data_IF_095114082665
#
_entry.id   IF_095114082665
#
_cell.length_a   1.000
_cell.length_b   1.000
_cell.length_c   1.000
_cell.angle_alpha   90.00
_cell.angle_beta   90.00
_cell.angle_gamma   90.00
#
_symmetry.space_group_name_H-M   'P 1'
#
loop_
_entity.id
_entity.type
_entity.pdbx_description
1 polymer ?
#
# COMPACT_ATOMS: atom_id res chain seq x y z
N UNK A 1 -28.05 -9.68 -20.34
CA UNK A 1 -28.59 -10.70 -19.97
C UNK A 1 -28.77 -10.19 -18.62
N UNK A 2 -30.24 -10.17 -18.11
CA UNK A 2 -31.01 -10.39 -17.35
C UNK A 2 -30.90 -11.94 -16.38
N UNK A 3 -30.09 -12.16 -15.66
CA UNK A 3 -30.22 -13.48 -14.42
C UNK A 3 -31.35 -13.45 -14.29
N UNK A 4 -32.08 -14.70 -13.75
CA UNK A 4 -33.27 -15.18 -13.28
C UNK A 4 -32.63 -14.82 -11.44
N UNK A 5 -33.54 -14.34 -10.80
CA UNK A 5 -33.89 -13.93 -9.09
C UNK A 5 -33.09 -15.11 -8.77
N UNK A 6 -33.08 -16.19 -8.72
CA UNK A 6 -32.85 -17.55 -8.45
C UNK A 6 -31.39 -18.12 -9.30
N UNK A 7 -30.88 -17.69 -10.22
CA UNK A 7 -29.54 -17.44 -10.31
C UNK A 7 -28.79 -16.92 -9.12
N UNK A 8 -29.39 -15.36 -9.21
CA UNK A 8 -28.75 -14.71 -8.52
C UNK A 8 -27.88 -15.00 -6.97
N UNK A 9 -29.79 -15.77 -6.82
CA UNK A 9 -28.85 -16.28 -4.92
C UNK A 9 -28.37 -17.29 -5.05
N UNK A 10 -28.04 -18.11 -5.63
CA UNK A 10 -27.35 -19.38 -5.56
C UNK A 10 -25.65 -18.53 -5.64
N UNK A 11 -25.49 -17.87 -6.81
CA UNK A 11 -24.63 -17.45 -6.44
C UNK A 11 -23.89 -16.58 -5.87
N UNK A 12 -24.40 -16.03 -4.76
CA UNK A 12 -24.81 -15.41 -3.91
C UNK A 12 -24.08 -15.95 -2.85
N UNK A 13 -24.81 -17.18 -2.59
CA UNK A 13 -24.73 -18.04 -1.66
C UNK A 13 -23.13 -18.79 -1.59
N UNK A 14 -23.26 -19.34 -3.23
CA UNK A 14 -21.38 -19.77 -3.60
C UNK A 14 -20.44 -18.99 -3.24
N UNK A 15 -20.33 -17.02 -3.21
CA UNK A 15 -19.55 -16.57 -3.06
C UNK A 15 -19.52 -16.05 -1.29
N UNK A 16 -20.86 -16.46 -0.35
CA UNK A 16 -20.79 -16.72 1.09
C UNK A 16 -19.49 -17.55 1.39
N UNK A 17 -19.78 -18.66 1.16
CA UNK A 17 -19.29 -19.58 1.14
C UNK A 17 -18.01 -19.92 1.02
N UNK A 18 -17.44 -19.44 -0.40
CA UNK A 18 -16.08 -19.39 -0.60
C UNK A 18 -15.46 -18.11 0.62
N UNK A 19 -16.19 -17.30 0.78
CA UNK A 19 -15.46 -15.98 1.65
C UNK A 19 -15.40 -16.57 3.03
N UNK A 20 -16.32 -17.23 3.41
CA UNK A 20 -16.41 -17.94 4.72
C UNK A 20 -14.70 -19.24 4.68
N UNK A 21 -14.48 -19.95 3.50
CA UNK A 21 -13.48 -20.85 2.79
C UNK A 21 -12.33 -19.73 3.25
N UNK A 22 -11.93 -18.80 3.55
CA UNK A 22 -10.87 -17.52 3.43
C UNK A 22 -10.64 -17.72 1.78
N UNK A 23 -11.15 -17.53 1.23
CA UNK A 23 -10.93 -17.42 -0.33
C UNK A 23 -10.91 -15.92 -0.81
N UNK A 24 -10.13 -15.72 -1.56
CA UNK A 24 -9.53 -14.16 -1.87
C UNK A 24 -10.66 -13.56 -2.87
N UNK A 25 -11.56 -12.53 -2.60
CA UNK A 25 -11.65 -11.91 -4.29
C UNK A 25 -11.63 -12.15 -5.04
N UNK A 26 -10.13 -11.95 -5.57
CA UNK A 26 -9.74 -12.22 -6.74
C UNK A 26 -10.07 -13.33 -7.98
N UNK A 27 -9.73 -14.85 -6.38
CA UNK A 27 -9.23 -16.21 -6.39
C UNK A 27 -11.22 -16.18 -7.28
N UNK A 28 -12.40 -16.09 -6.17
CA UNK A 28 -13.97 -16.15 -6.39
C UNK A 28 -14.17 -15.30 -7.46
N UNK A 29 -13.36 -14.27 -7.59
CA UNK A 29 -13.97 -13.68 -9.21
C UNK A 29 -13.35 -14.54 -10.33
N UNK A 30 -12.11 -15.37 -10.49
CA UNK A 30 -11.79 -15.76 -11.26
C UNK A 30 -12.72 -16.95 -11.37
N UNK A 31 -12.87 -17.95 -10.14
CA UNK A 31 -13.42 -19.10 -9.91
C UNK A 31 -14.57 -19.31 -10.32
N UNK A 32 -15.75 -17.97 -10.08
CA UNK A 32 -17.09 -18.09 -9.98
C UNK A 32 -17.49 -17.45 -11.19
N UNK A 33 -16.44 -16.66 -12.15
CA UNK A 33 -16.80 -15.41 -13.19
C UNK A 33 -17.18 -14.78 -13.07
N UNK A 34 -17.70 -13.96 -12.18
CA UNK A 34 -18.23 -12.69 -11.69
C UNK A 34 -17.79 -11.62 -11.34
N UNK A 35 -17.98 -10.50 -11.34
CA UNK A 35 -16.89 -9.11 -10.68
C UNK A 35 -17.07 -8.83 -9.47
N UNK A 36 -15.95 -8.14 -9.26
CA UNK A 36 -15.32 -7.31 -7.89
C UNK A 36 -16.52 -7.34 -6.84
N UNK A 37 -17.39 -6.27 -7.57
CA UNK A 37 -18.43 -5.45 -7.05
C UNK A 37 -19.23 -6.25 -6.78
N UNK A 38 -19.59 -7.66 -7.29
CA UNK A 38 -20.98 -8.56 -6.54
C UNK A 38 -20.33 -9.34 -5.58
N UNK A 39 -18.98 -9.59 -5.69
CA UNK A 39 -18.34 -10.48 -4.11
C UNK A 39 -18.27 -9.48 -3.55
N UNK A 40 -17.78 -8.16 -3.71
CA UNK A 40 -18.02 -6.97 -2.73
C UNK A 40 -18.89 -6.86 -1.77
N UNK A 41 -20.13 -6.71 -2.69
CA UNK A 41 -21.73 -6.52 -2.03
C UNK A 41 -22.06 -7.44 -1.48
N UNK A 42 -21.78 -8.96 -1.66
CA UNK A 42 -22.19 -10.05 -0.97
C UNK A 42 -21.71 -10.04 0.54
N UNK A 43 -20.17 -9.91 0.76
CA UNK A 43 -19.21 -9.72 1.39
C UNK A 43 -20.24 -8.75 2.90
N UNK A 44 -20.02 -7.97 2.27
CA UNK A 44 -20.78 -6.61 3.11
C UNK A 44 -22.43 -6.30 3.61
N UNK A 45 -22.76 -7.51 2.51
CA UNK A 45 -24.78 -7.78 2.93
C UNK A 45 -24.58 -9.02 3.54
N UNK A 46 -23.63 -9.61 3.50
CA UNK A 46 -23.50 -10.84 4.48
C UNK A 46 -22.60 -11.01 6.01
N UNK A 47 -22.10 -9.38 5.86
CA UNK A 47 -20.96 -9.64 7.42
C UNK A 47 -19.52 -9.72 7.33
N UNK A 48 -19.70 -10.38 6.31
CA UNK A 48 -18.33 -11.78 6.06
C UNK A 48 -16.92 -10.12 6.37
N UNK A 49 -15.83 -11.11 7.58
CA UNK A 49 -15.14 -10.04 7.99
C UNK A 49 -13.76 -10.18 6.81
N UNK A 50 -12.95 -9.65 6.58
CA UNK A 50 -11.71 -9.27 5.52
C UNK A 50 -10.67 -10.39 6.63
N UNK A 51 -10.08 -11.42 5.97
CA UNK A 51 -8.84 -11.79 6.64
C UNK A 51 -7.87 -10.78 6.74
N UNK A 52 -7.44 -11.08 8.30
CA UNK A 52 -6.56 -10.37 8.80
C UNK A 52 -5.18 -10.12 8.04
N UNK A 53 -4.99 -8.85 8.20
CA UNK A 53 -3.79 -8.25 6.87
C UNK A 53 -4.20 -7.76 5.82
N UNK A 54 -5.72 -7.64 5.10
CA UNK A 54 -6.16 -7.03 4.32
C UNK A 54 -7.31 -5.80 4.76
N UNK A 55 -7.36 -5.58 6.19
CA UNK A 55 -7.67 -4.44 6.35
C UNK A 55 -7.29 -3.33 6.34
N UNK A 56 -8.21 -2.08 5.75
CA UNK A 56 -7.50 -0.85 6.08
C UNK A 56 -6.66 -0.39 6.97
N UNK A 57 -5.62 -0.16 7.49
CA UNK A 57 -4.59 0.77 8.58
C UNK A 57 -6.02 1.82 8.60
N UNK A 58 -6.23 1.61 10.18
CA UNK A 58 -6.94 2.54 11.12
C UNK A 58 -6.03 4.06 10.75
N UNK A 59 -7.81 5.21 11.06
CA UNK A 59 -6.41 6.49 11.05
C UNK A 59 -5.33 6.57 11.83
N UNK A 60 -5.94 6.01 13.34
CA UNK A 60 -4.40 5.82 14.29
C UNK A 60 -3.54 5.31 13.94
N UNK A 61 -3.49 4.25 13.15
CA UNK A 61 -2.17 3.55 12.75
C UNK A 61 -1.49 4.40 11.46
N UNK A 62 -1.73 4.71 10.61
CA UNK A 62 -1.43 5.82 9.54
C UNK A 62 -0.61 7.55 10.43
N UNK A 63 -1.28 7.57 11.48
CA UNK A 63 -0.86 8.81 12.22
C UNK A 63 0.60 8.52 12.71
N UNK A 64 0.36 7.33 13.55
CA UNK A 64 1.90 6.91 13.94
C UNK A 64 3.06 6.16 12.81
N UNK A 65 2.33 5.94 11.96
CA UNK A 65 3.38 6.01 10.22
C UNK A 65 4.01 6.98 10.13
N UNK A 66 2.86 7.75 9.79
CA UNK A 66 3.83 9.44 9.48
C UNK A 66 4.43 9.81 10.50
N UNK A 67 4.34 9.85 11.96
CA UNK A 67 4.93 10.54 13.09
C UNK A 67 6.69 9.56 12.34
N UNK A 68 6.43 8.13 12.77
CA UNK A 68 7.92 7.64 12.60
C UNK A 68 8.41 8.53 11.50
N UNK A 69 7.66 7.74 10.58
CA UNK A 69 8.62 8.98 8.77
C UNK A 69 8.92 9.93 8.90
N UNK A 70 8.52 10.83 9.37
CA UNK A 70 8.41 12.19 10.12
C UNK A 70 10.10 12.19 10.63
N UNK A 71 10.46 11.16 11.99
CA UNK A 71 11.42 11.22 12.88
C UNK A 71 12.78 10.59 11.62
N UNK A 72 12.12 9.83 10.85
CA UNK A 72 13.38 9.32 9.81
C UNK A 72 13.56 9.96 9.37
N UNK A 73 12.62 11.04 8.66
CA UNK A 73 13.22 12.14 7.98
C UNK A 73 14.15 12.85 8.20
N UNK A 74 13.84 13.36 9.25
CA UNK A 74 14.80 14.44 9.90
C UNK A 74 16.06 13.47 10.31
N UNK A 75 15.80 12.34 10.83
CA UNK A 75 17.49 11.52 10.91
C UNK A 75 18.17 11.43 9.63
N UNK A 76 17.58 11.78 8.21
CA UNK A 76 18.27 11.81 7.37
C UNK A 76 18.22 10.83 6.32
N UNK A 77 17.20 9.28 6.83
CA UNK A 77 16.75 8.37 6.20
C UNK A 77 16.59 8.71 4.72
N UNK A 78 16.48 7.69 3.97
CA UNK A 78 16.65 7.93 2.35
C UNK A 78 15.61 7.23 2.38
N UNK A 79 14.29 7.84 1.42
CA UNK A 79 13.39 7.81 0.53
C UNK A 79 12.90 5.93 0.71
N UNK A 80 14.14 5.14 0.34
CA UNK A 80 13.97 4.06 0.39
C UNK A 80 13.59 2.66 1.64
N UNK A 81 14.92 3.73 2.52
CA UNK A 81 14.80 3.30 3.98
C UNK A 81 13.15 3.82 4.79
N UNK A 82 12.74 4.69 4.46
CA UNK A 82 11.27 4.73 4.90
C UNK A 82 10.58 3.78 4.67
N UNK A 83 10.28 3.82 2.92
CA UNK A 83 9.59 2.64 2.51
C UNK A 83 9.74 0.93 2.96
N UNK A 84 10.86 0.68 2.97
CA UNK A 84 11.38 -0.64 3.52
C UNK A 84 10.83 -0.93 4.69
N UNK A 85 10.64 0.05 5.84
CA UNK A 85 10.50 0.08 7.38
C UNK A 85 9.24 -0.16 7.43
N UNK A 86 8.40 1.20 6.79
CA UNK A 86 6.98 1.59 7.08
C UNK A 86 6.43 1.15 5.91
N UNK A 87 6.42 1.05 4.84
CA UNK A 87 5.52 0.99 3.71
C UNK A 87 4.94 2.10 3.25
N UNK A 88 5.49 3.73 3.74
CA UNK A 88 4.87 4.92 3.70
C UNK A 88 5.59 4.96 2.04
N UNK A 89 4.50 5.56 0.90
CA UNK A 89 5.30 5.87 -0.43
C UNK A 89 5.78 7.04 -0.16
N UNK A 90 6.73 7.17 -1.72
CA UNK A 90 7.67 8.50 -1.78
C UNK A 90 6.68 10.16 -1.46
N UNK A 91 5.03 9.51 -2.14
CA UNK A 91 4.40 10.93 -2.16
C UNK A 91 4.11 11.52 -1.25
N UNK A 92 3.58 10.70 0.31
CA UNK A 92 3.32 10.95 1.51
C UNK A 92 4.62 11.28 2.02
N UNK A 93 5.94 10.97 1.90
CA UNK A 93 7.55 11.22 2.51
C UNK A 93 7.42 12.32 1.85
N UNK A 94 7.48 13.00 0.78
CA UNK A 94 7.58 14.19 -0.44
C UNK A 94 5.99 15.19 0.83
N UNK A 95 5.50 15.02 1.07
CA UNK A 95 4.04 15.83 1.68
C UNK A 95 4.53 15.86 3.02
N UNK A 96 5.38 14.87 3.69
CA UNK A 96 5.09 15.11 5.32
C UNK A 96 6.77 16.18 5.09
N UNK A 97 7.70 16.12 4.46
CA UNK A 97 8.73 16.78 4.28
C UNK A 97 8.55 18.14 4.23
N UNK A 98 7.38 18.66 3.32
CA UNK A 98 6.50 19.92 2.95
C UNK A 98 5.70 20.56 4.43
N UNK A 99 5.26 19.60 4.61
CA UNK A 99 4.39 20.13 5.89
C UNK A 99 5.14 20.44 7.49
N UNK A 100 6.40 19.65 7.25
CA UNK A 100 6.98 19.49 8.30
C UNK A 100 8.67 20.20 8.10
N UNK A 101 8.66 21.41 6.94
CA UNK A 101 9.83 21.78 6.80
C UNK A 101 11.39 21.27 6.81
N UNK A 102 11.39 19.91 6.49
CA UNK A 102 12.15 18.81 6.34
C UNK A 102 12.94 18.88 4.68
N UNK A 103 14.80 19.85 5.29
CA UNK A 103 15.31 19.72 4.00
C UNK A 103 15.61 18.56 3.18
N UNK A 104 15.72 18.85 1.67
CA UNK A 104 16.14 17.47 1.15
C UNK A 104 17.33 17.63 1.64
N UNK A 105 17.72 16.37 1.63
CA UNK A 105 19.08 15.82 2.09
C UNK A 105 19.73 15.98 0.44
N UNK A 106 20.84 16.26 0.61
CA UNK A 106 21.83 16.30 -0.90
C UNK A 106 22.03 14.75 -1.45
N UNK A 107 21.76 14.55 -2.77
CA UNK A 107 22.17 13.20 -2.79
C UNK A 107 23.45 12.98 -3.55
N UNK A 108 24.02 11.85 -1.98
CA UNK A 108 25.36 11.94 -1.38
C UNK A 108 25.48 10.72 -2.94
N UNK A 109 26.16 11.53 -3.87
CA UNK A 109 26.28 10.42 -5.21
C UNK A 109 27.00 11.46 -6.17
N UNK A 110 27.74 12.31 -6.28
CA UNK A 110 28.85 12.79 -7.21
C UNK A 110 29.90 11.69 -6.46
N UNK A 111 30.48 10.85 -6.83
CA UNK A 111 32.22 10.74 -6.54
C UNK A 111 32.51 11.70 -7.54
N UNK A 112 32.96 12.99 -6.93
CA UNK A 112 34.20 13.36 -7.19
C UNK A 112 35.74 12.58 -7.44
N UNK A 113 35.61 11.78 -9.20
CA UNK A 113 37.08 10.58 -8.97
C UNK A 113 38.15 11.36 -8.60
N UNK A 114 39.03 10.93 -7.88
CA UNK A 114 40.08 11.63 -7.41
C UNK A 114 41.34 11.93 -8.62
N UNK A 115 40.95 12.15 -9.66
CA UNK A 115 41.18 12.59 -11.15
C UNK A 115 41.53 13.94 -11.52
N UNK A 116 41.22 14.61 -11.14
CA UNK A 116 40.86 16.44 -11.28
C UNK A 116 42.01 17.08 -10.42
N UNK A 117 42.67 16.26 -9.08
CA UNK A 117 43.52 16.91 -8.31
C UNK A 117 45.05 16.54 -9.65
N UNK A 118 45.25 17.38 -10.61
CA UNK A 118 47.02 17.44 -11.35
C UNK A 118 47.10 19.00 -11.58
N UNK A 119 47.16 19.56 -10.23
CA UNK A 119 47.90 20.72 -10.59
C UNK A 119 48.91 20.39 -10.49
N UNK A 120 50.12 21.80 -10.74
CA UNK A 120 51.66 21.52 -12.10
C UNK A 120 52.68 20.59 -10.69
N UNK A 121 53.62 20.29 -11.14
CA UNK A 121 55.18 19.93 -10.92
C UNK A 121 56.00 19.64 -11.42
N UNK A 122 56.32 20.31 -12.63
CA UNK A 122 57.95 20.94 -12.39
C UNK A 122 57.90 21.34 -14.10
#
# INVERSE_FOLDING_TARGET
MNNLPEEREQRDEQIAELLQDGMTVEEIKRRLQTSYRAVARVRVQRGIAVPVGRTRRSREELDDLEEQAVTMLRAGATQREIYAKLRVGPIIQTQLRKEHHIPVQPRNGRKTSPADEGGPLL
#
